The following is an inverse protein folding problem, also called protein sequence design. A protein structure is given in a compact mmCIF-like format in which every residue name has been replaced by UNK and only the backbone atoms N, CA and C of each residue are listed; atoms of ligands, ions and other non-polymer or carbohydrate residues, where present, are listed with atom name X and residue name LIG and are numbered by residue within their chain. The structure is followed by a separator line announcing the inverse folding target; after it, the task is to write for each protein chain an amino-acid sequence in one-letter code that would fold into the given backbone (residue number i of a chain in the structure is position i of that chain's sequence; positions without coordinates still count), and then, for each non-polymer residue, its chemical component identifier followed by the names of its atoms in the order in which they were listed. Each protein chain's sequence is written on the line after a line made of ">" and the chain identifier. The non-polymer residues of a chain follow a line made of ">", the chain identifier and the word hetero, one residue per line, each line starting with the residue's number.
data_IF_269055651617
#
_entry.id   IF_269055651617
#
_cell.length_a   1.000
_cell.length_b   1.000
_cell.length_c   1.000
_cell.angle_alpha   90.00
_cell.angle_beta   90.00
_cell.angle_gamma   90.00
#
_symmetry.space_group_name_H-M   'P 1'
#
loop_
_entity.id
_entity.type
_entity.pdbx_description
1 polymer ?
#
# COMPACT_ATOMS: atom_id res chain seq x y z
N UNK A 1 0.93 48.36 2.99
CA UNK A 1 0.95 47.83 1.79
C UNK A 1 1.90 46.54 1.79
N UNK A 2 1.58 45.50 2.34
CA UNK A 2 2.50 44.34 2.04
C UNK A 2 2.58 43.78 0.64
N UNK A 3 3.44 43.55 0.57
CA UNK A 3 4.38 43.73 -0.76
C UNK A 3 3.70 42.19 -1.63
N UNK A 4 3.55 42.50 -2.82
CA UNK A 4 2.84 41.55 -3.78
C UNK A 4 3.85 40.28 -3.66
N UNK A 5 5.12 40.41 -3.36
CA UNK A 5 5.68 39.61 -3.58
C UNK A 5 6.02 39.00 -2.05
N UNK A 6 6.05 39.02 -0.97
CA UNK A 6 5.68 38.12 0.26
C UNK A 6 4.41 37.09 0.32
N UNK A 7 3.23 38.18 -0.01
CA UNK A 7 2.17 37.32 -0.34
C UNK A 7 2.34 36.20 -1.51
N UNK A 8 3.41 35.89 -2.43
CA UNK A 8 3.54 35.03 -3.49
C UNK A 8 4.59 34.18 -2.80
N UNK A 9 4.66 34.48 -1.75
CA UNK A 9 6.09 33.97 -0.90
C UNK A 9 5.20 32.64 -0.22
N UNK A 10 4.30 33.28 0.83
CA UNK A 10 3.91 32.62 1.24
C UNK A 10 2.87 32.01 0.83
N UNK A 11 2.11 32.42 -0.44
CA UNK A 11 1.21 31.16 -0.98
C UNK A 11 2.66 29.95 -1.28
N UNK A 12 3.55 29.64 -1.85
CA UNK A 12 4.20 28.72 -2.33
C UNK A 12 5.16 28.01 -1.21
N UNK A 13 4.90 28.59 0.11
CA UNK A 13 5.75 28.18 1.51
C UNK A 13 4.67 27.41 1.96
N UNK A 14 3.13 27.87 1.96
CA UNK A 14 1.90 27.36 1.73
C UNK A 14 1.62 25.95 1.07
N UNK A 15 1.70 25.93 -0.32
CA UNK A 15 1.77 24.97 -1.16
C UNK A 15 2.16 23.80 -0.65
N UNK A 16 4.07 24.13 -0.82
CA UNK A 16 4.64 22.81 -0.68
C UNK A 16 4.84 22.06 0.72
N UNK A 17 4.07 22.94 1.73
CA UNK A 17 3.82 22.30 2.88
C UNK A 17 2.87 21.68 2.94
N UNK A 18 1.65 21.84 2.13
CA UNK A 18 0.53 21.53 2.08
C UNK A 18 0.92 20.12 0.76
N UNK A 19 1.87 19.91 0.17
CA UNK A 19 2.49 18.25 -0.70
C UNK A 19 2.38 17.38 0.36
N UNK A 20 4.04 17.99 0.97
CA UNK A 20 4.35 17.13 2.08
C UNK A 20 3.73 16.29 2.89
N UNK A 21 2.82 17.37 3.34
CA UNK A 21 1.62 16.54 4.44
C UNK A 21 0.99 15.65 3.97
N UNK A 22 0.35 15.65 2.34
CA UNK A 22 -0.52 14.76 1.29
C UNK A 22 0.88 13.66 1.30
N UNK A 23 2.03 13.55 0.97
CA UNK A 23 2.94 12.55 0.88
C UNK A 23 2.29 11.69 2.53
N UNK A 24 2.94 12.57 3.55
CA UNK A 24 2.89 12.02 4.67
C UNK A 24 1.91 11.41 4.83
N UNK A 25 0.54 11.71 4.44
CA UNK A 25 -1.02 11.09 4.79
C UNK A 25 -1.00 10.21 4.06
N UNK A 26 -0.70 9.62 2.48
CA UNK A 26 0.03 9.02 1.79
C UNK A 26 -0.05 7.73 2.16
N UNK A 27 1.42 7.78 2.69
CA UNK A 27 1.97 7.07 3.63
C UNK A 27 1.53 6.51 4.44
N UNK A 28 1.25 7.38 5.79
CA UNK A 28 0.29 6.71 6.97
C UNK A 28 -0.89 6.00 6.48
N UNK A 29 -1.92 5.67 5.27
CA UNK A 29 -2.54 5.56 4.56
C UNK A 29 -2.15 4.12 4.58
N UNK A 30 -1.56 3.90 3.58
CA UNK A 30 -0.95 3.23 2.51
C UNK A 30 -0.17 2.13 2.79
N UNK A 31 0.93 2.27 4.21
CA UNK A 31 1.99 1.83 3.97
C UNK A 31 2.33 1.89 5.87
N UNK A 32 3.16 0.59 6.59
CA UNK A 32 3.30 0.62 7.80
C UNK A 32 4.63 1.56 7.80
N UNK A 33 5.22 2.15 6.98
CA UNK A 33 6.33 3.00 7.12
C UNK A 33 6.09 4.12 8.26
N UNK A 34 6.86 4.71 9.10
CA UNK A 34 6.76 5.53 10.57
C UNK A 34 6.38 7.22 9.81
N UNK A 35 5.79 7.62 9.65
CA UNK A 35 5.08 8.90 9.51
C UNK A 35 5.11 10.14 10.61
N UNK A 36 5.48 11.19 10.26
CA UNK A 36 4.91 11.65 11.62
C UNK A 36 3.61 12.44 11.61
N UNK A 37 3.06 12.30 12.16
CA UNK A 37 1.52 12.64 12.78
C UNK A 37 1.37 13.87 11.92
N UNK A 38 0.39 14.39 11.25
CA UNK A 38 -0.45 15.38 10.30
C UNK A 38 -1.67 14.88 10.04
N UNK A 39 -2.16 16.44 10.66
CA UNK A 39 -3.46 16.30 10.72
C UNK A 39 -4.38 16.38 9.31
N UNK A 40 -5.20 14.60 9.18
CA UNK A 40 -5.93 14.48 8.68
C UNK A 40 -7.24 15.60 8.50
N UNK A 41 -6.85 16.23 7.37
CA UNK A 41 -8.21 17.54 6.46
C UNK A 41 -8.17 17.23 5.17
N UNK A 42 -9.73 17.42 4.77
CA UNK A 42 -9.52 17.32 3.42
C UNK A 42 -9.17 17.67 2.75
N UNK A 43 -8.54 18.57 2.76
CA UNK A 43 -7.03 19.16 1.31
C UNK A 43 -6.02 18.41 1.69
N UNK A 44 -5.57 17.90 2.64
CA UNK A 44 -4.17 16.83 2.47
C UNK A 44 -4.84 14.99 2.32
N UNK A 45 -6.18 15.19 2.26
CA UNK A 45 -6.27 14.11 1.81
C UNK A 45 -6.90 13.70 0.38
N UNK A 46 -7.83 15.30 0.22
CA UNK A 46 -7.77 15.28 -1.65
C UNK A 46 -6.68 14.68 -2.57
N UNK A 47 -5.67 15.23 -2.24
CA UNK A 47 -4.17 14.99 -2.90
C UNK A 47 -3.70 13.75 -2.82
N UNK A 48 -3.70 12.85 -0.88
CA UNK A 48 -3.31 11.51 -1.20
C UNK A 48 -3.61 10.32 -1.91
N UNK A 49 -4.35 10.31 -2.64
CA UNK A 49 -4.70 9.22 -3.60
C UNK A 49 -3.98 9.69 -4.76
N UNK A 50 -3.57 10.71 -5.22
CA UNK A 50 -2.34 11.56 -5.89
C UNK A 50 -0.73 10.71 -5.73
N UNK A 51 -0.55 10.59 -4.96
CA UNK A 51 0.79 9.88 -4.22
C UNK A 51 0.67 8.28 -3.90
N UNK A 52 -0.17 7.98 -4.10
CA UNK A 52 -0.27 6.57 -3.74
C UNK A 52 1.08 5.59 -5.11
N UNK A 53 0.94 6.31 -5.99
CA UNK A 53 2.10 5.36 -7.08
C UNK A 53 3.60 5.97 -6.12
N UNK A 54 3.95 6.65 -5.53
CA UNK A 54 5.03 6.91 -5.13
C UNK A 54 5.36 6.09 -3.76
N UNK A 55 4.11 5.41 -3.46
CA UNK A 55 4.16 4.25 -2.27
C UNK A 55 4.91 2.76 -2.61
N UNK A 56 3.89 2.72 -4.07
CA UNK A 56 4.22 1.63 -4.91
C UNK A 56 5.96 2.07 -5.40
N UNK A 57 6.42 2.92 -5.42
CA UNK A 57 7.57 3.10 -6.18
C UNK A 57 8.46 3.19 -5.42
N UNK A 58 8.29 3.12 -3.74
CA UNK A 58 9.53 2.82 -2.23
C UNK A 58 9.00 1.65 -2.20
N UNK A 59 8.33 0.42 -2.56
CA UNK A 59 8.09 -0.62 -2.59
C UNK A 59 8.89 -1.48 -3.49
N UNK A 60 8.36 -0.83 -4.58
CA UNK A 60 9.77 -1.63 -6.13
C UNK A 60 10.99 -1.44 -5.60
N UNK A 61 11.39 -0.25 -4.69
CA UNK A 61 12.83 0.01 -4.56
C UNK A 61 13.36 -0.86 -3.65
N UNK A 62 12.66 -1.13 -2.57
CA UNK A 62 12.77 -2.09 -1.68
C UNK A 62 13.01 -3.21 -2.05
N UNK A 63 12.11 -3.94 -3.19
CA UNK A 63 12.11 -5.05 -3.84
C UNK A 63 13.17 -5.42 -4.50
N UNK A 64 13.86 -4.39 -5.35
CA UNK A 64 15.07 -4.32 -6.48
C UNK A 64 16.52 -3.98 -5.65
N UNK A 65 16.48 -3.43 -4.33
CA UNK A 65 17.51 -3.53 -3.14
C UNK A 65 17.38 -5.19 -2.31
N UNK A 66 16.59 -5.97 -2.02
CA UNK A 66 16.21 -7.16 -2.03
C UNK A 66 17.31 -7.64 -3.17
N UNK A 67 16.34 -8.05 -4.28
CA UNK A 67 17.14 -8.63 -5.65
C UNK A 67 18.31 -8.52 -5.78
N UNK A 68 19.03 -7.12 -5.53
CA UNK A 68 20.49 -6.92 -5.36
C UNK A 68 21.13 -7.54 -4.62
N UNK A 69 21.28 -7.37 -3.43
CA UNK A 69 21.67 -7.80 -2.28
C UNK A 69 21.38 -9.31 -2.03
N UNK A 70 20.60 -10.36 -2.59
CA UNK A 70 20.24 -11.46 -2.55
C UNK A 70 21.11 -11.98 -3.67
N UNK A 71 21.30 -11.45 -4.71
CA UNK A 71 22.50 -11.33 -6.03
C UNK A 71 24.16 -11.82 -5.62
N UNK A 72 23.90 -10.53 -4.95
CA UNK A 72 25.35 -10.20 -4.34
C UNK A 72 26.17 -11.10 -3.49
N UNK A 73 25.24 -11.83 -2.37
CA UNK A 73 25.37 -12.63 -1.66
C UNK A 73 25.52 -14.19 -1.84
N UNK A 74 24.76 -14.56 -2.77
CA UNK A 74 23.97 -15.56 -2.61
C UNK A 74 23.50 -16.69 -2.37
N UNK A 75 22.67 -15.64 -1.84
CA UNK A 75 21.38 -16.15 -0.99
C UNK A 75 19.99 -17.75 -1.64
N UNK A 76 19.68 -18.45 -1.27
CA UNK A 76 19.34 -19.12 -1.61
C UNK A 76 17.90 -19.16 -1.73
N UNK A 77 17.19 -19.50 -3.75
CA UNK A 77 16.12 -19.14 -4.11
C UNK A 77 15.05 -18.90 -3.51
N UNK A 78 14.84 -20.08 -2.23
CA UNK A 78 13.76 -20.11 -1.15
C UNK A 78 13.61 -18.97 -0.50
N UNK A 79 14.47 -18.91 -0.21
CA UNK A 79 14.88 -17.69 1.14
C UNK A 79 14.35 -16.08 -0.14
N UNK A 80 14.81 -16.21 -1.38
CA UNK A 80 14.83 -14.76 -2.30
C UNK A 80 13.36 -15.29 -2.82
N UNK A 81 12.33 -16.15 -2.80
CA UNK A 81 11.18 -16.07 -3.39
C UNK A 81 10.45 -15.62 -1.62
N UNK A 82 10.38 -16.31 -0.14
CA UNK A 82 9.60 -16.02 0.80
C UNK A 82 9.91 -14.40 0.83
N UNK A 83 11.16 -13.82 0.65
CA UNK A 83 11.15 -12.21 1.21
C UNK A 83 10.50 -11.70 0.09
N UNK A 84 10.53 -11.72 -1.17
CA UNK A 84 10.38 -11.11 -2.40
C UNK A 84 8.41 -10.95 -2.04
N UNK A 85 7.84 -12.41 -1.85
CA UNK A 85 6.39 -12.46 -1.66
C UNK A 85 5.98 -11.44 -0.30
N UNK A 86 6.72 -12.01 0.89
CA UNK A 86 6.74 -11.19 2.21
C UNK A 86 6.80 -9.68 2.35
N UNK A 87 7.56 -8.91 1.58
CA UNK A 87 8.33 -7.92 1.87
C UNK A 87 6.95 -6.51 1.05
N UNK A 88 6.34 -7.30 0.45
CA UNK A 88 5.26 -5.96 -0.38
C UNK A 88 4.47 -5.86 0.85
N UNK A 89 3.56 -7.15 1.60
CA UNK A 89 2.71 -7.33 2.58
C UNK A 89 3.39 -6.82 3.98
N UNK A 90 4.32 -6.90 4.17
CA UNK A 90 5.08 -6.63 5.42
C UNK A 90 4.59 -4.76 5.41
N UNK A 91 5.26 -4.20 4.29
CA UNK A 91 5.67 -2.57 4.12
C UNK A 91 4.02 -2.00 3.91
N UNK A 92 3.24 -2.65 2.92
CA UNK A 92 1.65 -2.30 3.04
C UNK A 92 0.84 -2.35 4.00
N UNK A 93 1.45 -3.04 4.94
CA UNK A 93 0.71 -3.51 6.49
C UNK A 93 0.24 -4.33 5.99
N UNK A 94 -0.43 -4.95 4.77
CA UNK A 94 -1.92 -6.10 4.36
C UNK A 94 -2.71 -5.32 3.95
N UNK A 95 -3.12 -3.97 4.02
CA UNK A 95 -4.24 -3.25 3.35
C UNK A 95 -4.66 -3.64 2.24
N UNK A 96 -3.74 -3.60 1.63
CA UNK A 96 -4.51 -4.17 -0.04
C UNK A 96 -4.42 -5.76 -0.19
N UNK A 97 -4.09 -6.74 0.62
CA UNK A 97 -4.12 -7.90 0.39
C UNK A 97 -5.18 -8.12 1.25
N UNK A 98 -5.86 -7.45 2.63
CA UNK A 98 -6.64 -7.42 3.19
C UNK A 98 -8.01 -6.78 2.20
N UNK A 99 -8.24 -6.27 1.50
CA UNK A 99 -9.32 -5.51 0.57
C UNK A 99 -9.74 -6.33 -0.35
N UNK A 100 -8.30 -6.64 -0.86
CA UNK A 100 -8.51 -8.37 -1.85
C UNK A 100 -9.16 -9.22 -1.29
N UNK A 101 -9.01 -9.71 -0.18
CA UNK A 101 -9.43 -11.08 0.25
C UNK A 101 -11.04 -10.54 0.66
N UNK A 102 -11.24 -9.77 1.19
CA UNK A 102 -12.79 -9.31 1.45
C UNK A 102 -13.13 -9.29 0.02
N UNK A 103 -12.63 -8.68 -1.00
CA UNK A 103 -13.22 -8.68 -1.88
C UNK A 103 -13.93 -10.01 -2.32
N UNK A 104 -12.72 -11.07 -2.59
CA UNK A 104 -12.85 -12.21 -3.25
C UNK A 104 -14.34 -13.36 -1.86
N UNK A 105 -14.31 -12.83 -0.86
CA UNK A 105 -15.04 -13.64 -0.17
C UNK A 105 -16.50 -13.07 -0.43
N UNK A 106 -16.59 -11.75 -0.68
CA UNK A 106 -17.83 -11.25 -0.81
C UNK A 106 -18.36 -11.81 -2.44
N UNK A 107 -17.68 -11.74 -3.57
CA UNK A 107 -17.66 -12.24 -4.53
C UNK A 107 -18.30 -13.71 -4.85
N UNK A 108 -17.13 -14.44 -3.94
CA UNK A 108 -17.71 -16.24 -4.25
C UNK A 108 -19.18 -16.16 -3.33
N UNK A 109 -19.41 -15.42 -2.55
CA UNK A 109 -20.50 -15.84 -1.72
C UNK A 109 -21.81 -16.17 -2.54
N UNK A 110 -22.67 -16.57 -2.47
CA UNK A 110 -23.96 -16.01 -2.96
C UNK A 110 -24.93 -15.89 -2.38
N UNK A 111 -25.34 -14.48 -3.05
CA UNK A 111 -26.39 -13.76 -2.51
C UNK A 111 -26.37 -12.40 -3.56
N UNK A 112 -27.37 -11.85 -3.37
CA UNK A 112 -27.76 -10.20 -3.67
C UNK A 112 -26.66 -9.40 -3.39
N UNK A 113 -26.52 -8.09 -3.79
CA UNK A 113 -26.03 -6.61 -4.00
C UNK A 113 -25.77 -6.31 -2.65
N UNK A 114 -26.86 -6.85 -1.99
CA UNK A 114 -26.92 -5.94 -0.23
C UNK A 114 -26.08 -7.12 0.27
N UNK A 115 -26.21 -8.27 0.24
CA UNK A 115 -25.55 -9.86 1.21
C UNK A 115 -24.05 -9.24 0.73
N UNK A 116 -23.46 -9.59 -0.49
CA UNK A 116 -22.08 -9.02 -0.59
C UNK A 116 -21.77 -7.94 0.03
N UNK A 117 -22.50 -6.52 0.04
CA UNK A 117 -22.03 -5.64 0.85
C UNK A 117 -21.55 -5.75 2.46
N UNK A 118 -22.69 -6.93 3.06
CA UNK A 118 -23.06 -6.94 4.58
C UNK A 118 -21.45 -7.60 4.36
N UNK A 119 -21.11 -8.37 3.55
CA UNK A 119 -19.30 -9.16 3.70
C UNK A 119 -18.67 -8.53 3.99
N UNK A 120 -18.67 -7.58 3.28
CA UNK A 120 -17.49 -6.72 2.90
C UNK A 120 -17.27 -5.47 4.24
N UNK A 121 -18.23 -5.63 4.93
CA UNK A 121 -18.30 -4.68 6.21
C UNK A 121 -17.99 -5.94 7.58
N UNK A 122 -18.69 -6.92 7.28
CA UNK A 122 -18.60 -8.38 8.65
C UNK A 122 -16.73 -7.92 8.94
N UNK A 123 -16.17 -8.13 10.09
CA UNK A 123 -15.10 -8.23 10.47
C UNK A 123 -14.32 -9.65 10.58
N UNK A 124 -15.06 -10.53 9.94
CA UNK A 124 -14.77 -11.91 9.86
C UNK A 124 -14.05 -12.62 9.33
N UNK A 125 -13.50 -13.62 8.77
CA UNK A 125 -12.72 -13.88 7.64
C UNK A 125 -13.54 -14.87 7.27
N UNK A 126 -14.24 -14.87 5.94
CA UNK A 126 -14.72 -16.12 5.61
C UNK A 126 -14.07 -17.19 4.83
N UNK A 127 -14.44 -18.57 4.85
CA UNK A 127 -13.64 -19.39 3.91
C UNK A 127 -13.03 -19.43 2.27
N UNK A 128 -13.98 -18.51 1.72
CA UNK A 128 -13.27 -18.20 0.44
C UNK A 128 -12.26 -17.34 0.32
N UNK A 129 -12.51 -16.29 1.55
CA UNK A 129 -11.55 -15.17 1.69
C UNK A 129 -9.80 -15.82 2.08
N UNK A 130 -9.90 -17.11 2.62
CA UNK A 130 -8.68 -18.12 3.06
C UNK A 130 -8.05 -18.65 1.83
N UNK A 131 -8.80 -19.09 1.15
CA UNK A 131 -8.75 -19.71 -0.21
C UNK A 131 -8.33 -18.58 -1.01
N UNK A 132 -8.78 -17.67 -1.14
CA UNK A 132 -8.21 -16.41 -1.91
C UNK A 132 -6.62 -16.10 -1.68
N UNK A 133 -6.69 -15.89 -0.12
CA UNK A 133 -5.37 -15.54 0.48
C UNK A 133 -4.59 -16.16 -0.06
N UNK A 134 -4.62 -18.19 0.22
CA UNK A 134 -3.55 -18.66 0.15
C UNK A 134 -2.62 -18.74 -1.31
N UNK A 135 -4.03 -19.27 -2.40
CA UNK A 135 -3.97 -18.97 -3.84
C UNK A 135 -3.03 -17.80 -4.44
N UNK A 136 -3.24 -16.64 -4.18
CA UNK A 136 -2.75 -15.41 -4.39
C UNK A 136 -1.41 -15.56 -3.87
N UNK A 137 -1.10 -15.95 -2.65
CA UNK A 137 0.08 -15.76 -1.72
C UNK A 137 1.18 -16.70 -2.42
N UNK A 138 0.58 -17.74 -2.91
CA UNK A 138 1.25 -18.87 -3.67
C UNK A 138 1.32 -18.80 -4.89
N UNK A 139 0.40 -17.99 -6.09
CA UNK A 139 0.81 -17.90 -7.37
C UNK A 139 2.05 -16.83 -7.33
N UNK A 140 2.46 -15.48 -6.09
CA UNK A 140 3.63 -14.70 -6.03
C UNK A 140 4.36 -15.96 -5.81
N UNK A 141 4.73 -16.50 -4.67
CA UNK A 141 5.72 -16.93 -4.54
C UNK A 141 6.44 -18.22 -5.87
N UNK A 142 5.28 -18.89 -6.35
CA UNK A 142 5.64 -19.54 -8.11
C UNK A 142 6.23 -18.78 -8.91
N UNK A 143 5.58 -18.03 -9.34
CA UNK A 143 5.91 -16.76 -10.40
C UNK A 143 7.06 -15.72 -10.05
N UNK A 144 7.80 -15.87 -9.04
CA UNK A 144 9.20 -15.59 -8.83
C UNK A 144 10.39 -16.50 -9.57
N UNK A 145 11.43 -15.60 -10.48
CA UNK A 145 11.93 -16.57 -11.25
C UNK A 145 13.02 -17.03 -10.67
N UNK A 146 12.52 -18.96 -10.42
CA UNK A 146 13.88 -19.81 -10.04
C UNK A 146 15.08 -19.34 -10.76
N UNK A 147 15.68 -19.07 -10.41
CA UNK A 147 17.60 -19.48 -11.12
C UNK A 147 17.91 -20.57 -11.05
#
# INVERSE_FOLDING_TARGET
>A
MRSFTEYRLKLKGDSKMNIIKSICVAFSMYSKIPMPRVEWNEKNMKYAMCFFPLVGAVIGGLMLLVRFLCGRFGFNTSVYAVVMTALPVLVSGGIHTDGFIDTVDALSSYGDKEKKLEILKDPHTGAFAIIGAVMYLSLIHISEPTR
#
